data_IF_235049588908
#
_entry.id   IF_235049588908
#
_cell.length_a   1.000
_cell.length_b   1.000
_cell.length_c   1.000
_cell.angle_alpha   90.00
_cell.angle_beta   90.00
_cell.angle_gamma   90.00
#
_symmetry.space_group_name_H-M   'P 1'
#
loop_
_entity.id
_entity.type
_entity.pdbx_description
1 polymer ?
#
# COMPACT_ATOMS: atom_id res chain seq x y z
N UNK A 1 18.10 17.08 -14.34
CA UNK A 1 18.16 15.54 -15.19
C UNK A 1 17.48 15.03 -14.53
N UNK A 2 16.10 15.01 -14.70
CA UNK A 2 15.15 14.17 -14.00
C UNK A 2 15.36 12.60 -14.03
N UNK A 3 15.60 11.89 -12.78
CA UNK A 3 16.25 10.65 -12.44
C UNK A 3 14.59 10.38 -12.18
N UNK A 4 13.86 9.34 -13.21
CA UNK A 4 12.90 8.83 -12.82
C UNK A 4 13.03 7.35 -12.37
N UNK A 5 12.92 7.19 -10.87
CA UNK A 5 13.03 6.30 -10.36
C UNK A 5 11.75 5.41 -10.85
N UNK A 6 12.00 4.09 -11.53
CA UNK A 6 11.25 3.30 -11.87
C UNK A 6 10.57 2.63 -11.18
N UNK A 7 9.26 2.47 -11.20
CA UNK A 7 8.12 1.45 -10.18
C UNK A 7 8.53 -0.06 -10.55
N UNK A 8 9.40 -0.46 -9.93
CA UNK A 8 9.52 -2.08 -10.41
C UNK A 8 8.06 -2.99 -10.47
N UNK A 9 7.66 -2.62 -11.82
CA UNK A 9 6.26 -3.59 -11.79
C UNK A 9 6.73 -4.94 -11.48
N UNK A 10 6.37 -5.64 -10.50
CA UNK A 10 6.52 -6.58 -10.39
C UNK A 10 5.65 -7.84 -11.07
N UNK A 11 5.25 -8.01 -12.47
CA UNK A 11 4.75 -8.87 -12.65
C UNK A 11 5.61 -9.97 -12.97
N UNK A 12 5.63 -11.29 -12.83
CA UNK A 12 5.67 -13.18 -13.26
C UNK A 12 5.79 -13.70 -12.57
N UNK A 13 4.68 -14.62 -12.68
CA UNK A 13 4.74 -16.01 -12.29
C UNK A 13 5.97 -17.02 -12.24
N UNK A 14 5.97 -17.51 -11.75
CA UNK A 14 6.81 -19.32 -11.97
C UNK A 14 5.97 -20.61 -11.92
N UNK A 15 5.52 -21.05 -12.82
CA UNK A 15 5.55 -22.60 -12.92
C UNK A 15 6.38 -23.54 -12.67
N UNK A 16 6.33 -24.79 -11.74
CA UNK A 16 7.17 -25.68 -11.60
C UNK A 16 5.66 -26.59 -10.86
N UNK A 17 5.55 -28.15 -11.31
CA UNK A 17 5.78 -28.68 -12.52
C UNK A 17 5.07 -30.09 -12.46
N UNK A 18 4.66 -30.61 -12.95
CA UNK A 18 3.84 -31.75 -13.03
C UNK A 18 4.46 -33.40 -13.00
N UNK A 19 3.72 -33.72 -11.87
CA UNK A 19 3.69 -35.37 -12.19
C UNK A 19 2.66 -36.09 -12.29
N UNK A 20 2.59 -36.99 -13.62
CA UNK A 20 1.63 -37.43 -14.62
C UNK A 20 1.77 -39.14 -13.83
N UNK A 21 0.16 -39.01 -13.26
CA UNK A 21 -0.23 -40.66 -13.36
C UNK A 21 -1.50 -40.51 -13.89
N UNK A 22 -1.89 -41.93 -14.48
CA UNK A 22 -2.61 -42.27 -16.11
C UNK A 22 -4.08 -42.37 -15.62
N UNK A 23 -4.72 -42.31 -16.56
CA UNK A 23 -6.18 -42.43 -16.26
C UNK A 23 -6.58 -43.87 -16.26
N UNK A 24 -7.73 -44.10 -15.39
CA UNK A 24 -8.73 -44.96 -16.00
C UNK A 24 -10.21 -44.62 -16.01
N UNK A 25 -11.33 -44.45 -17.33
CA UNK A 25 -12.36 -44.12 -17.38
C UNK A 25 -13.15 -45.33 -16.74
N UNK A 26 -14.07 -44.51 -15.60
CA UNK A 26 -15.49 -45.54 -15.40
C UNK A 26 -17.21 -44.36 -15.51
N UNK A 27 -17.43 -44.91 -16.62
CA UNK A 27 -18.86 -44.37 -16.38
C UNK A 27 -19.87 -44.88 -14.91
N UNK A 28 -20.35 -43.83 -13.97
CA UNK A 28 -21.47 -44.34 -13.85
C UNK A 28 -22.38 -43.27 -13.41
N UNK A 29 -23.53 -43.35 -13.48
CA UNK A 29 -25.02 -42.41 -12.91
C UNK A 29 -25.33 -41.54 -11.72
N UNK A 30 -25.75 -40.42 -11.36
CA UNK A 30 -25.81 -39.78 -9.91
C UNK A 30 -26.81 -40.50 -9.01
N UNK A 31 -26.65 -41.30 -8.22
CA UNK A 31 -26.90 -41.39 -6.86
C UNK A 31 -27.73 -40.64 -6.31
N UNK A 32 -29.27 -41.03 -6.62
CA UNK A 32 -30.28 -39.79 -5.39
C UNK A 32 -29.89 -39.77 -3.74
N UNK A 33 -29.71 -39.05 -3.12
CA UNK A 33 -29.19 -39.05 -1.83
C UNK A 33 -30.75 -38.56 -1.40
N UNK A 34 -31.18 -39.73 -0.39
CA UNK A 34 -32.45 -39.50 0.69
C UNK A 34 -32.85 -38.15 1.30
N UNK A 35 -34.14 -37.75 1.22
CA UNK A 35 -35.10 -36.84 2.29
C UNK A 35 -34.66 -37.34 4.31
N UNK A 36 -33.69 -36.19 4.59
CA UNK A 36 -33.96 -36.05 5.89
C UNK A 36 -35.72 -36.11 6.41
N UNK A 37 -36.02 -36.69 7.84
CA UNK A 37 -37.23 -36.56 8.68
C UNK A 37 -36.32 -36.14 9.74
N UNK A 38 -36.93 -34.81 10.21
CA UNK A 38 -37.25 -34.43 11.90
C UNK A 38 -38.60 -34.16 11.94
N UNK A 39 -39.01 -34.24 12.89
CA UNK A 39 -40.75 -33.81 13.36
C UNK A 39 -40.61 -32.66 14.27
N UNK A 40 -41.54 -32.11 13.74
CA UNK A 40 -42.45 -30.49 14.79
C UNK A 40 -41.47 -29.75 15.49
N UNK A 41 -41.94 -28.92 15.37
CA UNK A 41 -43.12 -27.65 16.19
C UNK A 41 -42.72 -26.22 15.48
N UNK A 42 -43.70 -25.76 15.70
CA UNK A 42 -44.35 -24.02 15.33
C UNK A 42 -43.34 -23.51 15.94
N UNK A 43 -42.36 -21.93 15.11
CA UNK A 43 -41.97 -20.77 15.67
C UNK A 43 -41.96 -20.38 14.24
N UNK A 44 -43.19 -19.27 14.35
CA UNK A 44 -43.59 -18.21 13.27
C UNK A 44 -42.36 -18.27 12.24
N UNK A 45 -42.90 -18.24 11.31
CA UNK A 45 -41.96 -17.92 9.52
C UNK A 45 -41.91 -16.45 9.57
N UNK A 46 -40.65 -15.93 10.13
CA UNK A 46 -40.22 -14.71 9.29
C UNK A 46 -40.13 -14.87 8.00
N UNK A 47 -40.88 -14.19 7.28
CA UNK A 47 -41.16 -14.24 5.65
C UNK A 47 -39.34 -13.43 5.46
N UNK A 48 -38.49 -14.32 5.23
CA UNK A 48 -37.32 -13.65 4.88
C UNK A 48 -37.86 -12.64 3.40
N UNK A 49 -38.04 -11.08 3.90
CA UNK A 49 -37.96 -10.44 3.30
C UNK A 49 -36.43 -10.53 1.78
N UNK A 50 -36.91 -11.15 0.92
CA UNK A 50 -36.25 -11.09 -0.68
C UNK A 50 -36.38 -9.55 -0.82
N UNK A 51 -35.63 -8.52 0.24
CA UNK A 51 -35.02 -7.28 -0.98
C UNK A 51 -35.01 -7.05 -2.08
N UNK A 52 -36.10 -6.37 -2.91
CA UNK A 52 -36.29 -6.17 -4.09
C UNK A 52 -34.38 -5.47 -3.90
N UNK A 53 -33.50 -5.96 -5.23
CA UNK A 53 -32.28 -5.97 -5.39
C UNK A 53 -32.49 -4.11 -5.39
N UNK A 54 -31.77 -3.71 -4.72
CA UNK A 54 -31.59 -2.60 -4.31
C UNK A 54 -30.68 -1.83 -6.20
N UNK A 55 -31.62 -1.29 -6.49
CA UNK A 55 -30.99 -0.29 -7.73
C UNK A 55 -30.03 0.70 -7.06
N UNK A 56 -28.58 -0.46 -7.37
CA UNK A 56 -27.33 0.23 -7.16
C UNK A 56 -27.01 0.97 -8.23
N UNK A 57 -27.04 2.33 -7.93
CA UNK A 57 -26.38 4.03 -8.66
C UNK A 57 -25.74 3.43 -9.36
N UNK A 58 -25.90 3.08 -10.65
CA UNK A 58 -24.77 3.20 -11.54
C UNK A 58 -23.64 4.39 -11.58
N UNK A 59 -22.37 4.69 -10.73
CA UNK A 59 -21.59 6.19 -10.98
C UNK A 59 -21.65 6.69 -12.19
N UNK A 60 -21.35 5.88 -12.96
CA UNK A 60 -21.14 6.14 -14.19
C UNK A 60 -22.43 6.73 -14.88
N UNK A 61 -23.53 6.45 -14.54
CA UNK A 61 -25.08 7.47 -14.90
C UNK A 61 -24.94 9.06 -14.28
N UNK A 62 -23.98 9.07 -13.43
CA UNK A 62 -23.87 10.73 -13.11
C UNK A 62 -22.76 11.58 -13.58
N UNK A 63 -22.95 12.57 -13.80
CA UNK A 63 -22.29 13.66 -14.42
C UNK A 63 -21.12 13.92 -13.69
N UNK A 64 -20.20 13.86 -14.10
CA UNK A 64 -18.39 14.05 -13.86
C UNK A 64 -18.67 15.10 -12.91
N UNK A 65 -19.32 16.05 -13.29
CA UNK A 65 -19.06 17.24 -12.01
C UNK A 65 -19.33 16.67 -10.81
N UNK A 66 -20.92 16.62 -11.01
CA UNK A 66 -21.22 16.21 -9.29
C UNK A 66 -20.60 14.87 -9.21
N UNK A 67 -20.26 13.97 -9.74
CA UNK A 67 -19.33 12.63 -8.58
C UNK A 67 -18.13 13.58 -8.14
N UNK A 68 -17.30 14.67 -9.00
CA UNK A 68 -16.40 15.30 -7.91
C UNK A 68 -16.65 16.17 -7.12
N UNK A 69 -17.65 16.32 -7.03
CA UNK A 69 -18.53 17.61 -6.03
C UNK A 69 -18.44 16.26 -4.31
N UNK A 70 -19.12 14.79 -4.97
CA UNK A 70 -18.79 14.11 -3.90
C UNK A 70 -17.99 13.68 -3.41
N UNK A 71 -16.63 13.25 -4.48
CA UNK A 71 -15.87 12.89 -4.19
C UNK A 71 -14.51 13.85 -3.22
N UNK A 72 -14.97 15.31 -3.30
CA UNK A 72 -13.77 16.47 -2.44
C UNK A 72 -14.73 16.52 -1.02
N UNK A 73 -15.55 16.21 -0.77
CA UNK A 73 -16.22 15.73 0.38
C UNK A 73 -15.64 14.52 1.14
N UNK A 74 -14.99 13.39 0.60
CA UNK A 74 -14.57 12.25 1.38
C UNK A 74 -13.36 13.10 1.67
N UNK A 75 -12.76 12.17 2.92
CA UNK A 75 -11.32 11.71 3.60
C UNK A 75 -10.43 11.21 2.65
N UNK A 76 -9.04 11.54 2.76
CA UNK A 76 -8.31 11.00 1.91
C UNK A 76 -8.39 9.56 2.53
N UNK A 77 -8.52 8.82 3.29
CA UNK A 77 -8.44 7.79 3.95
C UNK A 77 -9.87 6.61 3.19
N UNK A 78 -10.73 7.97 2.84
CA UNK A 78 -11.78 7.17 2.23
C UNK A 78 -11.45 7.15 0.85
N UNK A 79 -10.86 8.20 0.14
CA UNK A 79 -10.44 7.79 -1.27
C UNK A 79 -9.52 6.94 -1.82
N UNK A 80 -8.91 6.62 -0.86
CA UNK A 80 -7.55 5.42 -1.17
C UNK A 80 -8.67 4.20 -0.77
N UNK A 81 -9.83 3.84 -0.15
CA UNK A 81 -10.32 2.56 0.01
C UNK A 81 -11.01 2.68 -1.29
N UNK A 82 -11.68 4.18 -1.74
CA UNK A 82 -12.67 4.13 -2.85
C UNK A 82 -11.60 3.20 -4.30
N UNK A 83 -10.43 3.95 -4.33
CA UNK A 83 -9.71 3.63 -5.59
C UNK A 83 -9.56 1.89 -5.39
N UNK A 84 -9.18 1.41 -4.63
CA UNK A 84 -9.21 0.12 -4.39
C UNK A 84 -10.24 -0.81 -4.49
N UNK A 85 -11.85 -0.50 -4.37
CA UNK A 85 -13.20 -1.36 -4.19
C UNK A 85 -13.50 -1.80 -5.43
N UNK A 86 -12.79 -1.17 -7.17
CA UNK A 86 -13.35 -1.84 -8.44
C UNK A 86 -12.30 -0.80 -9.19
N UNK A 87 -12.51 -2.10 -10.63
CA UNK A 87 -11.68 -1.24 -11.44
C UNK A 87 -12.02 0.28 -12.33
N UNK A 88 -12.96 0.33 -11.87
CA UNK A 88 -13.47 1.44 -12.25
C UNK A 88 -13.04 2.54 -12.01
N UNK A 89 -13.41 2.85 -10.59
CA UNK A 89 -12.64 3.48 -9.93
C UNK A 89 -10.63 3.52 -9.74
N UNK A 90 -10.15 2.30 -9.96
CA UNK A 90 -9.01 2.33 -9.74
C UNK A 90 -8.48 3.32 -11.13
N UNK A 91 -9.14 3.25 -12.09
CA UNK A 91 -9.21 3.73 -13.68
C UNK A 91 -9.10 5.27 -13.36
N UNK A 92 -10.37 5.67 -12.72
CA UNK A 92 -10.58 7.05 -12.58
C UNK A 92 -9.39 7.66 -11.48
N UNK A 93 -9.29 7.40 -10.66
CA UNK A 93 -8.05 7.41 -9.42
C UNK A 93 -6.77 6.96 -10.25
N UNK A 94 -6.53 6.54 -11.17
CA UNK A 94 -5.18 6.95 -12.15
C UNK A 94 -5.25 7.25 -13.42
N UNK A 95 -6.22 7.99 -13.72
CA UNK A 95 -6.48 8.98 -14.79
C UNK A 95 -5.97 10.23 -14.98
N UNK A 96 -6.36 10.91 -15.97
CA UNK A 96 -5.73 12.24 -16.09
C UNK A 96 -6.37 13.72 -15.34
N UNK A 97 -7.47 13.62 -14.47
CA UNK A 97 -8.26 13.95 -13.46
C UNK A 97 -7.29 13.96 -12.27
N UNK A 98 -7.45 12.81 -11.74
CA UNK A 98 -6.60 12.08 -10.54
C UNK A 98 -6.08 12.96 -9.61
N UNK A 99 -5.04 13.33 -9.74
CA UNK A 99 -3.83 14.78 -9.28
C UNK A 99 -4.71 15.69 -8.23
N UNK A 100 -5.38 16.04 -9.36
CA UNK A 100 -6.64 17.70 -9.08
C UNK A 100 -7.37 16.74 -7.84
N UNK A 101 -8.34 15.74 -7.94
CA UNK A 101 -8.78 15.34 -6.99
C UNK A 101 -8.13 15.15 -5.52
N UNK A 102 -7.27 14.24 -5.56
CA UNK A 102 -6.15 14.23 -4.56
C UNK A 102 -5.73 15.37 -3.99
N UNK A 103 -5.61 16.39 -4.53
CA UNK A 103 -4.61 17.46 -4.01
C UNK A 103 -6.05 18.33 -3.30
N UNK A 104 -7.41 18.46 -3.76
CA UNK A 104 -7.98 19.19 -3.33
C UNK A 104 -8.49 18.11 -2.40
N UNK A 105 -8.78 17.12 -1.74
CA UNK A 105 -8.94 16.01 -0.57
C UNK A 105 -8.08 16.48 0.15
N UNK A 106 -6.88 16.65 -0.03
CA UNK A 106 -5.28 16.66 0.83
C UNK A 106 -5.70 18.17 1.39
N UNK A 107 -5.47 18.95 0.70
CA UNK A 107 -5.81 20.08 1.04
C UNK A 107 -7.23 20.95 2.11
N UNK A 108 -8.75 19.72 1.74
CA UNK A 108 -9.36 19.76 3.03
C UNK A 108 -9.12 19.13 4.41
N UNK A 109 -7.53 18.89 4.15
CA UNK A 109 -7.10 17.83 5.91
C UNK A 109 -7.20 18.76 6.78
N UNK A 110 -7.82 19.19 8.18
CA UNK A 110 -7.18 20.27 9.37
C UNK A 110 -6.74 19.10 10.07
N UNK A 111 -5.20 19.25 10.39
CA UNK A 111 -4.47 20.84 10.02
C UNK A 111 -3.73 19.97 8.59
N UNK A 112 -3.61 21.49 8.21
CA UNK A 112 -3.02 21.11 6.77
C UNK A 112 -1.80 20.26 6.52
N UNK A 113 -2.23 19.14 5.80
CA UNK A 113 -1.25 18.57 5.20
C UNK A 113 0.19 18.94 4.11
N UNK A 114 1.39 18.66 4.59
CA UNK A 114 2.27 19.54 3.44
C UNK A 114 2.19 18.54 1.62
N UNK A 115 2.79 19.28 1.41
CA UNK A 115 2.47 19.13 0.17
C UNK A 115 2.89 17.75 -0.43
N UNK A 116 2.49 17.08 -1.41
CA UNK A 116 3.19 16.04 -2.10
C UNK A 116 4.34 15.91 -2.35
N UNK A 117 5.38 15.53 -2.26
CA UNK A 117 7.08 15.31 -2.05
C UNK A 117 6.84 15.01 -3.92
N UNK A 118 8.18 15.72 -4.75
CA UNK A 118 8.23 15.51 -5.79
C UNK A 118 8.48 14.10 -6.16
N UNK A 119 9.02 13.54 -5.57
CA UNK A 119 9.10 11.64 -5.63
C UNK A 119 7.97 10.73 -5.93
N UNK A 120 6.41 11.78 -5.19
CA UNK A 120 5.66 10.66 -5.13
C UNK A 120 4.56 11.26 -5.98
N UNK A 121 3.74 10.46 -6.53
CA UNK A 121 2.18 11.02 -6.99
C UNK A 121 1.25 11.13 -6.04
N UNK A 122 0.41 12.59 -5.97
CA UNK A 122 -0.68 12.15 -4.96
C UNK A 122 -1.56 11.12 -4.46
N UNK A 123 -1.63 10.06 -5.27
CA UNK A 123 -2.47 8.82 -4.90
C UNK A 123 -1.42 7.96 -3.91
N UNK A 124 0.10 8.00 -4.48
CA UNK A 124 0.80 7.07 -3.61
C UNK A 124 1.17 7.96 -1.99
N UNK A 125 1.00 8.68 -2.34
CA UNK A 125 1.67 10.01 -1.41
C UNK A 125 0.31 9.51 -0.18
N UNK A 126 -1.28 9.69 -0.70
CA UNK A 126 -2.33 9.20 0.08
C UNK A 126 -2.50 7.75 1.03
N UNK A 127 -2.10 6.60 -0.20
CA UNK A 127 -1.77 5.46 0.45
C UNK A 127 -0.04 5.72 1.25
N UNK A 128 0.72 6.33 1.52
CA UNK A 128 1.52 6.48 2.36
C UNK A 128 1.35 6.76 3.57
N UNK A 129 -0.06 7.68 3.34
CA UNK A 129 -0.57 8.29 4.40
C UNK A 129 -1.50 7.62 5.57
N UNK A 130 -2.35 7.21 4.78
CA UNK A 130 -4.11 6.68 5.25
C UNK A 130 -4.28 5.40 4.71
N UNK A 131 -3.63 5.29 3.72
CA UNK A 131 -3.43 3.46 2.92
C UNK A 131 -3.91 2.34 4.63
N UNK A 132 -4.50 1.31 4.18
CA UNK A 132 -4.30 -0.03 5.18
C UNK A 132 -3.94 -1.24 4.77
N UNK A 133 -3.10 -1.28 3.57
CA UNK A 133 -3.15 -2.38 3.05
C UNK A 133 -1.11 -2.61 2.97
N UNK A 134 -0.55 -3.61 3.12
CA UNK A 134 1.03 -4.10 2.76
C UNK A 134 1.19 -3.29 1.26
N UNK A 135 2.21 -2.95 0.69
CA UNK A 135 2.67 -2.66 -0.08
C UNK A 135 3.34 -3.95 -1.26
N UNK A 136 3.32 -4.83 -0.33
CA UNK A 136 4.40 -5.97 -0.93
C UNK A 136 3.14 -7.81 -0.93
N UNK A 137 2.21 -7.79 -0.03
CA UNK A 137 1.23 -8.77 0.02
C UNK A 137 -0.24 -7.84 -0.59
N UNK A 138 -0.62 -6.91 -0.81
CA UNK A 138 -1.99 -6.04 -0.61
C UNK A 138 -2.92 -6.50 0.21
N UNK A 139 -2.28 -7.28 1.41
CA UNK A 139 -3.48 -7.55 2.27
C UNK A 139 -3.65 -5.96 3.43
N UNK A 140 -4.47 -5.98 4.11
CA UNK A 140 -4.93 -5.36 5.18
C UNK A 140 -4.63 -5.89 6.75
N UNK A 141 -3.46 -6.27 6.89
CA UNK A 141 -2.13 -6.88 8.19
C UNK A 141 -1.99 -6.32 9.38
N UNK A 142 -2.40 -6.47 10.42
CA UNK A 142 -2.06 -5.61 11.47
C UNK A 142 -0.51 -6.39 12.41
N UNK A 143 0.93 -5.74 12.89
CA UNK A 143 0.89 -4.03 12.83
C UNK A 143 1.28 -3.93 11.22
N UNK A 144 1.17 -2.80 10.50
CA UNK A 144 1.54 -2.16 9.44
C UNK A 144 2.45 -0.97 10.09
N UNK A 145 3.67 -1.34 9.53
CA UNK A 145 4.99 -0.18 9.38
C UNK A 145 4.70 0.36 8.36
N UNK A 146 5.00 1.70 8.58
CA UNK A 146 5.17 2.99 7.50
C UNK A 146 6.54 3.04 7.79
N UNK A 147 6.91 3.14 6.58
CA UNK A 147 8.36 3.47 6.57
C UNK A 147 8.78 4.95 5.83
N UNK A 148 8.82 5.99 5.99
CA UNK A 148 8.50 7.38 5.03
C UNK A 148 9.70 7.26 4.70
N UNK A 149 11.30 6.95 4.73
CA UNK A 149 12.43 7.05 3.71
C UNK A 149 12.19 6.22 2.51
N UNK A 150 11.21 4.83 2.93
CA UNK A 150 11.59 3.71 1.69
C UNK A 150 10.53 3.98 0.82
N UNK A 151 9.65 5.14 1.66
CA UNK A 151 8.06 5.18 0.94
C UNK A 151 7.24 3.95 0.72
N UNK A 152 7.11 3.30 2.03
CA UNK A 152 6.94 1.96 1.92
C UNK A 152 5.96 1.47 3.04
N UNK A 153 4.73 0.88 2.73
CA UNK A 153 3.65 -0.07 4.17
C UNK A 153 3.82 -1.29 3.86
N UNK A 154 4.37 -1.77 4.92
CA UNK A 154 5.03 -2.89 5.07
C UNK A 154 4.44 -3.81 6.58
N UNK A 155 3.70 -4.97 6.44
CA UNK A 155 3.11 -5.85 7.40
C UNK A 155 4.77 -6.65 7.69
N UNK A 156 4.47 -6.95 9.26
CA UNK A 156 5.30 -7.89 10.09
C UNK A 156 6.43 -9.02 8.74
N UNK A 157 5.06 -10.18 8.36
CA UNK A 157 5.64 -11.13 7.69
C UNK A 157 6.20 -11.00 6.28
N UNK A 158 6.01 -9.85 5.52
CA UNK A 158 6.99 -8.75 4.15
C UNK A 158 8.03 -8.37 4.94
N UNK A 159 8.16 -8.02 6.12
CA UNK A 159 9.47 -7.57 6.08
C UNK A 159 10.38 -8.49 6.67
N UNK A 160 10.28 -9.74 7.00
CA UNK A 160 11.01 -11.36 7.36
C UNK A 160 11.28 -11.33 5.99
N UNK A 161 10.42 -11.14 4.71
CA UNK A 161 10.78 -12.39 3.87
C UNK A 161 11.68 -11.16 2.98
N UNK A 162 11.10 -9.66 3.07
CA UNK A 162 11.81 -9.15 1.78
C UNK A 162 12.54 -8.22 2.05
N UNK A 163 13.09 -7.82 3.90
CA UNK A 163 14.26 -6.86 4.23
C UNK A 163 15.47 -7.80 5.30
N UNK A 164 16.41 -7.07 5.29
CA UNK A 164 17.42 -8.16 5.66
C UNK A 164 17.95 -7.65 6.92
N UNK A 165 18.20 -8.25 7.95
CA UNK A 165 18.92 -7.90 9.15
C UNK A 165 20.27 -7.39 9.44
N UNK A 166 20.80 -7.40 8.48
CA UNK A 166 22.12 -6.97 8.34
C UNK A 166 22.34 -6.33 7.23
N UNK A 167 22.57 -4.83 7.76
CA UNK A 167 23.15 -3.83 6.86
C UNK A 167 24.25 -4.29 6.12
N UNK A 168 24.36 -4.03 4.52
CA UNK A 168 25.47 -4.84 4.01
C UNK A 168 26.38 -3.94 4.40
N UNK A 169 27.49 -4.09 5.24
CA UNK A 169 28.65 -2.82 5.19
C UNK A 169 29.90 -2.85 4.29
N UNK A 170 30.10 -3.72 3.73
CA UNK A 170 30.74 -4.13 2.17
C UNK A 170 29.64 -3.23 1.34
N UNK A 171 28.63 -3.01 1.37
CA UNK A 171 27.86 -2.49 0.08
C UNK A 171 27.56 -0.71 0.74
N UNK A 172 28.29 -0.41 1.74
CA UNK A 172 27.77 1.00 2.26
C UNK A 172 29.46 1.76 2.28
N UNK A 173 30.84 0.83 2.31
CA UNK A 173 31.90 1.44 2.20
C UNK A 173 32.03 2.62 1.25
N UNK A 174 32.05 2.38 0.43
CA UNK A 174 32.10 3.72 -0.96
C UNK A 174 31.29 5.30 -0.74
N UNK A 175 29.96 4.80 0.26
CA UNK A 175 28.78 5.76 1.20
C UNK A 175 28.28 6.25 2.34
N UNK A 176 29.58 5.62 3.01
CA UNK A 176 29.28 5.62 4.47
C UNK A 176 28.24 6.87 5.23
N UNK A 177 28.80 7.90 4.30
CA UNK A 177 27.80 9.32 4.90
C UNK A 177 26.48 8.98 4.84
N UNK A 178 26.05 8.01 3.99
CA UNK A 178 24.52 7.62 3.69
C UNK A 178 23.76 6.57 5.14
N UNK A 179 24.91 6.04 6.02
CA UNK A 179 24.94 4.90 6.70
C UNK A 179 23.53 5.18 7.66
N UNK A 180 23.68 6.65 8.12
CA UNK A 180 22.71 7.02 9.21
C UNK A 180 21.23 7.81 8.53
N UNK A 181 21.03 7.21 7.34
CA UNK A 181 19.89 7.62 6.57
C UNK A 181 19.22 6.22 6.05
N UNK A 182 19.50 5.14 5.70
CA UNK A 182 19.70 3.87 5.71
C UNK A 182 18.18 3.44 6.16
N UNK A 183 17.10 4.18 5.65
CA UNK A 183 15.67 3.29 6.05
C UNK A 183 15.68 2.02 7.15
N UNK A 184 15.69 1.89 7.77
CA UNK A 184 15.47 0.53 8.92
C UNK A 184 13.79 0.72 9.73
N UNK A 185 13.67 -0.88 9.96
CA UNK A 185 12.13 -0.95 10.80
C UNK A 185 12.40 -2.37 11.90
N UNK A 186 12.18 -1.29 13.31
CA UNK A 186 12.14 -2.94 14.16
C UNK A 186 10.87 -3.30 14.44
N UNK A 187 10.75 -4.86 14.07
CA UNK A 187 9.39 -5.62 14.16
C UNK A 187 10.00 -5.91 15.83
N UNK A 188 8.80 -6.30 16.75
CA UNK A 188 8.94 -6.86 18.17
C UNK A 188 8.37 -8.59 18.24
N UNK A 189 8.90 -9.24 18.75
CA UNK A 189 8.51 -10.38 19.15
C UNK A 189 8.52 -10.74 20.62
N UNK A 190 7.74 -10.35 21.59
CA UNK A 190 7.35 -10.13 23.01
C UNK A 190 8.34 -8.97 23.25
N UNK A 191 9.50 -9.52 24.36
CA UNK A 191 10.44 -8.15 24.45
C UNK A 191 11.69 -7.69 23.13
N UNK A 192 11.92 -8.61 22.12
CA UNK A 192 13.28 -9.17 21.41
C UNK A 192 12.70 -7.78 20.41
N UNK A 193 13.45 -6.78 19.94
CA UNK A 193 13.17 -6.43 18.55
C UNK A 193 13.98 -6.80 17.93
N UNK A 194 14.11 -6.50 16.58
CA UNK A 194 15.12 -6.87 15.99
C UNK A 194 15.10 -5.98 14.70
N UNK A 195 16.10 -5.48 14.35
CA UNK A 195 15.99 -4.14 13.02
C UNK A 195 16.22 -4.82 12.11
N UNK A 196 15.64 -4.87 10.93
CA UNK A 196 15.53 -4.63 9.46
C UNK A 196 15.66 -3.62 8.50
N UNK A 197 16.30 -3.97 7.18
CA UNK A 197 16.64 -3.12 6.47
C UNK A 197 16.22 -3.35 5.03
N UNK A 198 15.84 -2.32 3.91
CA UNK A 198 15.59 -2.10 2.76
C UNK A 198 16.83 -2.89 2.02
N UNK A 199 17.05 -3.68 1.72
CA UNK A 199 18.44 -4.35 0.94
C UNK A 199 18.59 -3.66 -0.66
N UNK A 200 16.98 -3.89 -1.06
CA UNK A 200 16.98 -3.06 -2.99
C UNK A 200 17.47 -1.72 -2.51
N UNK A 201 17.40 -0.84 -1.56
CA UNK A 201 17.43 0.74 -1.58
C UNK A 201 19.03 0.72 -1.55
N UNK A 202 19.28 -0.03 -0.64
CA UNK A 202 20.94 -0.03 -0.60
C UNK A 202 21.68 -0.25 -1.65
N UNK A 203 21.16 -1.35 -2.75
CA UNK A 203 21.84 -1.79 -4.08
C UNK A 203 21.45 0.09 -4.82
N UNK A 204 20.40 0.18 -4.88
CA UNK A 204 19.72 1.31 -6.03
C UNK A 204 20.92 2.11 -5.40
N UNK A 205 21.13 2.80 -4.49
CA UNK A 205 22.04 3.62 -3.86
C UNK A 205 23.09 3.43 -4.51
N UNK A 206 23.62 2.61 -4.17
CA UNK A 206 25.33 1.71 -4.81
C UNK A 206 25.45 1.89 -6.25
N UNK A 207 24.09 1.15 -6.92
CA UNK A 207 24.12 2.04 -8.36
C UNK A 207 24.23 2.93 -8.97
N UNK A 208 23.32 3.84 -8.45
CA UNK A 208 23.33 5.35 -8.42
C UNK A 208 24.91 6.08 -8.53
N UNK A 209 25.32 5.37 -6.62
CA UNK A 209 26.88 6.36 -6.80
C UNK A 209 27.69 5.79 -8.09
N UNK A 210 27.67 4.76 -8.04
CA UNK A 210 28.71 3.89 -8.98
C UNK A 210 28.73 4.25 -10.49
N UNK A 211 27.47 4.79 -10.98
CA UNK A 211 27.13 5.57 -12.40
C UNK A 211 27.35 6.95 -12.77
N UNK A 212 27.84 7.39 -11.04
CA UNK A 212 28.01 8.90 -11.19
C UNK A 212 29.18 9.39 -11.38
N UNK A 213 29.56 10.30 -12.64
CA UNK A 213 30.72 10.47 -12.14
C UNK A 213 31.31 11.52 -11.37
N UNK A 214 29.90 12.48 -11.04
CA UNK A 214 30.64 13.14 -9.91
C UNK A 214 30.01 13.10 -8.20
N UNK A 215 30.84 11.99 -7.64
CA UNK A 215 30.23 10.71 -6.69
C UNK A 215 30.15 12.00 -5.16
N UNK A 216 30.87 13.24 -5.15
CA UNK A 216 30.81 14.24 -4.27
C UNK A 216 29.43 14.58 -4.13
N UNK A 217 29.00 15.58 -5.04
CA UNK A 217 28.21 16.28 -5.41
C UNK A 217 27.06 15.06 -5.61
N UNK A 218 27.28 13.85 -6.15
CA UNK A 218 26.32 12.78 -5.66
C UNK A 218 25.70 12.72 -4.39
N UNK A 219 26.53 13.35 -3.21
CA UNK A 219 26.66 12.57 -1.91
C UNK A 219 25.81 13.39 -1.23
N UNK A 220 26.25 15.01 -1.92
CA UNK A 220 25.90 15.82 -0.89
C UNK A 220 24.42 15.83 -1.21
N UNK A 221 23.91 15.74 -2.63
CA UNK A 221 22.52 15.98 -3.04
C UNK A 221 21.62 14.95 -2.82
N UNK A 222 22.28 13.69 -2.26
CA UNK A 222 21.52 12.46 -2.26
C UNK A 222 21.35 12.84 -0.29
N UNK A 223 21.92 13.07 0.59
CA UNK A 223 21.91 13.33 1.93
C UNK A 223 20.94 14.96 2.07
N UNK A 224 20.99 15.78 1.14
CA UNK A 224 19.85 17.16 1.21
C UNK A 224 18.74 15.98 0.55
N UNK A 225 18.40 15.23 -0.20
CA UNK A 225 17.30 14.60 -0.17
C UNK A 225 16.48 13.78 0.51
N UNK A 226 17.44 12.96 1.52
CA UNK A 226 16.94 12.39 2.72
C UNK A 226 16.69 13.07 3.68
N UNK A 227 17.58 14.26 4.09
CA UNK A 227 17.13 14.63 5.21
C UNK A 227 15.56 15.53 4.56
N UNK A 228 15.48 16.17 3.37
CA UNK A 228 14.13 16.81 3.27
C UNK A 228 13.08 15.38 3.61
N UNK A 229 13.34 14.25 3.41
CA UNK A 229 12.01 13.35 3.34
C UNK A 229 12.07 12.93 5.23
N UNK A 230 12.93 13.22 5.86
CA UNK A 230 13.02 13.07 6.75
C UNK A 230 12.26 13.86 7.93
N UNK A 231 12.46 15.54 7.23
CA UNK A 231 11.85 16.70 7.96
C UNK A 231 10.17 16.36 7.64
N UNK A 232 10.09 16.19 6.15
CA UNK A 232 8.29 16.44 5.77
C UNK A 232 7.56 14.72 6.77
N UNK A 233 8.59 13.61 6.72
CA UNK A 233 7.81 12.65 7.58
C UNK A 233 7.65 13.16 9.03
N UNK A 234 8.92 13.90 9.72
CA UNK A 234 8.61 14.40 11.13
C UNK A 234 7.38 14.97 11.51
N UNK A 235 7.10 16.20 10.53
CA UNK A 235 5.98 17.10 10.22
C UNK A 235 4.82 16.43 10.45
N UNK A 236 4.88 15.38 9.48
CA UNK A 236 3.24 14.33 9.42
C UNK A 236 2.95 13.91 10.90
N UNK A 237 4.00 12.56 11.13
CA UNK A 237 4.10 12.19 12.06
C UNK A 237 3.59 12.73 13.62
N UNK A 238 4.41 14.35 13.84
CA UNK A 238 3.76 15.14 14.55
C UNK A 238 2.32 15.56 14.47
N UNK A 239 1.85 16.18 13.10
CA UNK A 239 0.54 16.18 12.70
C UNK A 239 -0.55 15.50 13.10
N UNK A 240 -0.53 14.16 12.91
CA UNK A 240 -0.89 12.91 13.06
C UNK A 240 -1.64 12.63 14.73
N UNK A 241 0.24 12.83 15.44
CA UNK A 241 -0.08 12.25 16.88
C UNK A 241 -0.42 13.41 17.39
N UNK A 242 -0.72 14.87 16.93
CA UNK A 242 -1.39 15.95 17.81
C UNK A 242 -2.66 15.92 17.76
N UNK A 243 -3.82 15.34 16.72
CA UNK A 243 -4.78 14.93 16.55
C UNK A 243 -5.24 13.86 17.35
N UNK A 244 -4.54 12.91 18.01
CA UNK A 244 -5.03 12.27 18.71
C UNK A 244 -5.05 12.96 20.53
N UNK A 245 -3.83 13.83 20.91
CA UNK A 245 -4.30 14.19 21.98
C UNK A 245 -5.49 15.22 22.15
N UNK A 246 -5.91 16.13 21.12
CA UNK A 246 -6.88 17.21 21.18
C UNK A 246 -8.53 16.65 21.23
N UNK A 247 -8.45 15.15 20.59
CA UNK A 247 -9.63 14.60 20.47
C UNK A 247 -9.69 13.30 21.69
N UNK A 248 -9.40 13.58 22.84
CA UNK A 248 -9.71 12.65 23.94
C UNK A 248 -9.53 13.70 25.10
#
# INVERSE_FOLDING_TARGET
MKSTMGVVNISKESSINKKKAIQTQEKNEPLKRKRKVATGDNLLAVKKFKGKGKKVCNLREIPLEILFEILYLLTPSDLVNLSQAGKDFESMFRGPDSPTIWKEVRHNVVPALPPCPPDLNELEFAELLFGKCCHYCAKKIMPLHTVWEARQRICNQCVKQWCTTEIPKMQLKSITDLQNYVPSICTYSGHRGTRYYFATIIDDWRKAYNKSKAKAKWKTSKIQELEMIRQVSYRIIWLLLSHIFISS
#
